data_IF_439514410714
#
_entry.id   IF_439514410714
#
_cell.length_a   1.000
_cell.length_b   1.000
_cell.length_c   1.000
_cell.angle_alpha   90.00
_cell.angle_beta   90.00
_cell.angle_gamma   90.00
#
_symmetry.space_group_name_H-M   'P 1'
#
loop_
_entity.id
_entity.type
_entity.pdbx_description
1 polymer ?
#
# COMPACT_ATOMS: atom_id res chain seq x y z
N UNK A 1 -24.34 6.87 -18.03
CA UNK A 1 -24.13 7.14 -16.70
C UNK A 1 -22.48 6.22 -16.16
N UNK A 2 -22.07 7.20 -15.22
CA UNK A 2 -20.94 7.20 -14.73
C UNK A 2 -20.86 5.42 -13.64
N UNK A 3 -20.35 4.48 -13.76
CA UNK A 3 -19.98 3.44 -13.57
C UNK A 3 -18.99 4.30 -12.21
N UNK A 4 -19.97 3.83 -10.99
CA UNK A 4 -18.91 4.11 -9.66
C UNK A 4 -18.52 2.39 -8.76
N UNK A 5 -17.20 2.40 -8.73
CA UNK A 5 -16.59 1.16 -8.52
C UNK A 5 -16.54 1.33 -6.81
N UNK A 6 -17.03 0.58 -5.79
CA UNK A 6 -16.90 -0.01 -4.96
C UNK A 6 -14.75 0.64 -4.08
N UNK A 7 -14.71 0.43 -2.98
CA UNK A 7 -13.27 0.54 -3.19
C UNK A 7 -12.70 -0.14 -2.87
N UNK A 8 -13.40 -1.52 -2.54
CA UNK A 8 -12.60 -3.13 -2.84
C UNK A 8 -12.40 -3.02 -3.77
N UNK A 9 -13.20 -3.32 -4.82
CA UNK A 9 -13.41 -3.24 -6.32
C UNK A 9 -11.88 -2.52 -6.53
N UNK A 10 -11.69 -1.48 -6.57
CA UNK A 10 -10.65 -0.46 -6.56
C UNK A 10 -9.36 -0.75 -6.38
N UNK A 11 -9.53 -1.14 -4.80
CA UNK A 11 -8.03 -2.13 -4.33
C UNK A 11 -7.88 -3.44 -4.93
N UNK A 12 -8.72 -4.43 -5.13
CA UNK A 12 -8.90 -5.60 -5.97
C UNK A 12 -8.24 -5.11 -7.26
N UNK A 13 -8.83 -4.35 -8.82
CA UNK A 13 -8.25 -4.57 -9.71
C UNK A 13 -6.77 -3.50 -9.99
N UNK A 14 -6.38 -2.91 -8.42
CA UNK A 14 -5.22 -2.41 -8.41
C UNK A 14 -3.70 -3.26 -8.34
N UNK A 15 -4.24 -4.17 -6.75
CA UNK A 15 -3.78 -4.92 -6.94
C UNK A 15 -3.37 -5.65 -8.20
N UNK A 16 -3.57 -6.60 -9.14
CA UNK A 16 -3.56 -7.59 -9.92
C UNK A 16 -2.18 -6.68 -10.92
N UNK A 17 -2.29 -5.09 -11.01
CA UNK A 17 -0.96 -4.73 -11.34
C UNK A 17 0.05 -4.51 -10.64
N UNK A 18 0.19 -4.64 -9.16
CA UNK A 18 0.92 -4.43 -8.41
C UNK A 18 1.84 -5.81 -8.23
N UNK A 19 3.21 -5.93 -8.98
CA UNK A 19 4.21 -6.79 -8.51
C UNK A 19 4.80 -6.74 -7.42
N UNK A 20 4.43 -7.87 -6.48
CA UNK A 20 4.94 -7.72 -5.10
C UNK A 20 6.75 -8.07 -5.11
N UNK A 21 7.10 -8.96 -6.54
CA UNK A 21 9.00 -9.02 -6.00
C UNK A 21 9.55 -7.15 -6.45
N UNK A 22 8.91 -6.69 -7.37
CA UNK A 22 9.23 -5.30 -7.25
C UNK A 22 9.04 -4.87 -5.93
N UNK A 23 8.03 -5.08 -4.67
CA UNK A 23 8.14 -4.46 -3.83
C UNK A 23 8.87 -5.06 -3.09
N UNK A 24 9.46 -6.16 -2.97
CA UNK A 24 10.57 -6.73 -2.27
C UNK A 24 12.11 -5.72 -2.14
N UNK A 25 12.13 -5.81 -4.13
CA UNK A 25 13.09 -5.00 -5.09
C UNK A 25 13.13 -3.21 -4.15
N UNK A 26 12.47 -3.11 -3.56
CA UNK A 26 12.44 -1.39 -2.92
C UNK A 26 12.35 -1.18 -1.36
N UNK A 27 12.40 -2.46 -1.09
CA UNK A 27 12.38 -2.30 0.65
C UNK A 27 14.02 -2.36 0.86
N UNK A 28 14.49 -1.73 1.91
CA UNK A 28 15.95 -1.51 2.30
C UNK A 28 16.90 -3.20 2.19
N UNK A 29 18.04 -3.56 1.95
CA UNK A 29 18.61 -4.53 2.42
C UNK A 29 18.52 -4.90 3.45
N UNK A 30 18.54 -4.57 4.48
CA UNK A 30 18.25 -4.88 6.11
C UNK A 30 16.92 -5.54 6.09
N UNK A 31 15.92 -5.97 5.31
CA UNK A 31 14.51 -6.19 5.21
C UNK A 31 14.65 -7.05 4.07
N UNK A 32 15.46 -7.40 3.27
CA UNK A 32 15.52 -8.33 2.29
C UNK A 32 16.42 -9.83 2.39
N UNK A 33 16.98 -9.76 3.82
CA UNK A 33 17.92 -10.65 4.05
C UNK A 33 18.99 -10.74 3.41
N UNK A 34 20.22 -10.09 3.35
CA UNK A 34 21.44 -10.22 3.19
C UNK A 34 22.40 -9.29 2.94
N UNK A 35 23.90 -9.13 3.93
CA UNK A 35 24.80 -8.64 3.45
C UNK A 35 24.85 -7.24 3.71
N UNK A 36 25.64 -6.69 5.05
CA UNK A 36 26.65 -5.50 5.31
C UNK A 36 26.85 -5.04 4.48
N UNK A 37 26.52 -3.74 3.77
CA UNK A 37 27.75 -2.44 3.05
C UNK A 37 26.59 -1.32 3.37
N UNK A 38 26.87 -0.22 3.17
CA UNK A 38 26.77 0.95 3.22
C UNK A 38 26.34 1.63 1.84
N UNK A 39 25.69 0.86 0.85
CA UNK A 39 25.34 0.56 -0.46
C UNK A 39 23.74 0.12 -0.02
N UNK A 40 22.87 1.59 -0.17
CA UNK A 40 21.26 1.35 0.00
C UNK A 40 21.02 1.44 -1.33
N UNK A 41 20.88 0.06 -1.92
CA UNK A 41 20.28 -0.17 -3.23
C UNK A 41 19.41 -0.11 -3.62
N UNK A 42 18.70 1.06 -3.85
CA UNK A 42 17.62 1.59 -3.90
C UNK A 42 17.00 1.43 -5.62
N UNK A 43 16.34 0.49 -5.65
CA UNK A 43 16.10 0.19 -7.19
C UNK A 43 15.10 1.20 -7.62
N UNK A 44 15.62 1.90 -8.04
CA UNK A 44 14.42 3.11 -8.77
C UNK A 44 13.51 2.78 -9.60
N UNK A 45 14.13 1.88 -10.77
CA UNK A 45 12.93 1.59 -11.73
C UNK A 45 11.96 0.50 -11.45
N UNK A 46 12.14 0.28 -10.13
CA UNK A 46 10.94 -1.08 -9.25
C UNK A 46 10.04 -0.19 -8.72
N UNK A 47 10.70 1.02 -7.70
CA UNK A 47 10.29 2.30 -7.04
C UNK A 47 8.74 2.93 -7.76
N UNK A 48 9.94 3.15 -9.43
CA UNK A 48 8.77 3.96 -10.12
C UNK A 48 7.98 3.28 -10.67
N UNK A 49 7.99 2.09 -11.26
CA UNK A 49 6.86 1.05 -11.76
C UNK A 49 6.02 0.66 -10.60
N UNK A 50 6.04 0.45 -9.23
CA UNK A 50 5.24 0.45 -8.03
C UNK A 50 4.31 2.02 -8.15
N UNK A 51 5.37 3.35 -8.02
CA UNK A 51 4.15 4.53 -7.72
C UNK A 51 3.47 4.72 -8.99
N UNK A 52 4.10 4.28 -10.52
CA UNK A 52 2.96 4.71 -11.58
C UNK A 52 1.72 3.65 -11.40
N UNK A 53 1.78 2.47 -10.90
CA UNK A 53 1.27 1.73 -10.32
C UNK A 53 -0.20 2.42 -9.71
N UNK A 54 0.35 2.64 -8.31
CA UNK A 54 -0.30 3.82 -7.76
C UNK A 54 -1.25 4.54 -7.89
N UNK A 55 -0.40 5.54 -8.74
CA UNK A 55 -0.90 7.02 -9.33
C UNK A 55 -2.05 6.03 -10.49
N UNK A 56 -2.14 4.77 -11.48
CA UNK A 56 -3.03 4.77 -12.23
C UNK A 56 -4.60 4.25 -11.37
N UNK A 57 -4.12 3.17 -10.03
CA UNK A 57 -5.11 2.78 -9.52
C UNK A 57 -6.27 3.80 -8.76
N UNK A 58 -5.21 5.25 -8.21
CA UNK A 58 -6.03 5.87 -7.93
C UNK A 58 -7.24 6.77 -9.10
N UNK A 59 -6.87 6.45 -10.20
CA UNK A 59 -7.22 6.80 -11.28
C UNK A 59 -8.49 6.16 -11.89
N UNK A 60 -8.56 4.92 -11.63
CA UNK A 60 -9.56 3.84 -12.43
C UNK A 60 -11.28 4.39 -12.23
N UNK A 61 -11.61 4.88 -10.77
CA UNK A 61 -12.79 5.27 -10.94
C UNK A 61 -12.40 7.09 -11.10
N UNK A 62 -13.07 7.79 -11.95
CA UNK A 62 -12.78 9.08 -12.17
C UNK A 62 -14.08 10.09 -11.59
N UNK A 63 -14.91 9.31 -11.48
CA UNK A 63 -16.03 9.64 -10.60
C UNK A 63 -16.07 9.78 -8.97
N UNK A 64 -15.42 9.14 -8.66
CA UNK A 64 -15.24 9.45 -6.98
C UNK A 64 -13.88 10.24 -7.31
N UNK A 65 -14.26 11.14 -6.17
CA UNK A 65 -13.26 12.15 -5.69
C UNK A 65 -12.27 11.82 -4.63
N UNK A 66 -10.63 12.03 -4.75
CA UNK A 66 -10.15 11.59 -3.58
C UNK A 66 -9.42 10.48 -2.90
N UNK A 67 -9.76 9.28 -4.19
CA UNK A 67 -9.02 8.35 -3.90
C UNK A 67 -7.39 8.21 -4.06
N UNK A 68 -6.85 7.77 -2.55
CA UNK A 68 -5.84 8.02 -2.51
C UNK A 68 -5.45 6.40 -1.89
N UNK A 69 -3.60 5.94 -3.05
CA UNK A 69 -2.97 4.86 -2.19
C UNK A 69 -1.92 5.01 -1.62
N UNK A 70 -1.50 4.18 -0.88
CA UNK A 70 0.03 3.95 -0.36
C UNK A 70 -0.10 1.94 -0.52
N UNK A 71 1.38 1.67 -0.28
CA UNK A 71 1.72 0.31 0.62
C UNK A 71 2.53 0.59 1.45
N UNK A 72 1.85 -0.70 2.49
CA UNK A 72 2.58 -1.14 3.44
C UNK A 72 3.33 -2.02 3.52
N UNK A 73 4.52 -2.11 4.30
CA UNK A 73 5.62 -2.93 4.55
C UNK A 73 5.53 -3.60 5.95
N UNK A 74 5.25 -4.89 6.62
CA UNK A 74 5.67 -5.17 7.65
C UNK A 74 7.27 -4.59 8.37
N UNK A 75 7.57 -5.44 9.31
CA UNK A 75 8.67 -4.79 9.90
C UNK A 75 9.26 -6.14 10.13
N UNK A 76 10.60 -6.67 9.67
CA UNK A 76 10.54 -7.54 10.12
C UNK A 76 11.69 -7.97 11.86
N UNK A 77 11.80 -6.80 12.29
CA UNK A 77 12.51 -6.77 13.80
C UNK A 77 10.93 -6.41 14.74
N UNK A 78 9.88 -6.15 14.42
CA UNK A 78 9.14 -5.93 14.86
C UNK A 78 7.71 -6.67 14.33
N UNK A 79 7.15 -7.69 14.07
CA UNK A 79 5.98 -8.09 13.00
C UNK A 79 4.85 -7.75 13.88
N UNK A 80 4.31 -6.63 14.82
CA UNK A 80 3.49 -6.34 15.16
C UNK A 80 3.14 -4.91 14.29
N UNK A 81 4.39 -4.07 13.75
CA UNK A 81 4.69 -3.17 13.15
C UNK A 81 4.55 -2.90 12.03
N UNK A 82 4.10 -1.76 11.28
CA UNK A 82 4.08 -1.64 9.91
C UNK A 82 4.51 -0.26 9.10
N UNK A 83 5.09 0.29 8.51
CA UNK A 83 5.29 1.18 7.81
C UNK A 83 4.85 1.21 6.42
N UNK A 84 4.73 2.56 5.91
CA UNK A 84 4.35 2.95 4.71
C UNK A 84 5.94 2.70 3.69
N UNK A 85 5.75 2.42 2.43
CA UNK A 85 6.74 2.37 2.09
C UNK A 85 6.88 3.33 0.69
N UNK A 86 5.63 3.14 -0.14
CA UNK A 86 5.35 4.37 -1.24
C UNK A 86 4.14 4.40 -1.13
N UNK A 87 3.83 5.95 -1.10
CA UNK A 87 2.46 6.34 -1.43
C UNK A 87 1.86 6.58 -2.62
N UNK A 88 0.91 6.87 -3.19
CA UNK A 88 0.79 7.27 -4.60
C UNK A 88 0.53 8.99 -4.10
N UNK A 89 -1.21 9.67 -4.67
CA UNK A 89 -0.62 11.48 -4.25
C UNK A 89 -0.51 11.80 -3.33
N UNK A 90 -0.72 11.06 -2.44
CA UNK A 90 -1.43 11.60 -0.83
C UNK A 90 -0.62 10.80 0.13
N UNK A 91 -0.47 10.55 1.19
CA UNK A 91 0.16 10.55 2.27
C UNK A 91 -1.08 9.57 2.56
N UNK A 92 -0.87 8.26 3.57
CA UNK A 92 -1.61 7.54 4.14
C UNK A 92 -2.79 8.19 4.97
N UNK A 93 -3.87 7.42 5.19
CA UNK A 93 -4.82 8.36 6.55
C UNK A 93 -4.04 7.58 7.63
N UNK A 94 -3.40 6.29 7.77
CA UNK A 94 -3.01 6.12 9.68
C UNK A 94 -1.01 6.83 9.24
N UNK A 95 -0.65 7.76 8.92
CA UNK A 95 0.51 8.74 8.48
C UNK A 95 1.21 7.89 7.57
N UNK A 96 2.47 8.50 7.82
CA UNK A 96 3.88 7.86 6.80
C UNK A 96 5.06 7.36 7.59
N UNK A 97 4.61 7.25 8.94
CA UNK A 97 5.67 6.77 10.06
C UNK A 97 5.52 4.88 10.28
N UNK A 98 6.41 4.58 11.49
CA UNK A 98 5.93 3.30 11.95
C UNK A 98 4.64 3.35 12.77
N UNK A 99 3.68 2.30 11.89
CA UNK A 99 2.68 2.21 13.21
C UNK A 99 2.63 1.18 13.47
N UNK A 100 1.98 0.96 15.23
CA UNK A 100 0.99 -0.48 15.61
C UNK A 100 0.29 -1.23 14.48
N UNK A 101 0.07 -2.14 13.85
CA UNK A 101 -0.90 -2.36 12.94
C UNK A 101 -2.15 -2.54 13.46
N UNK A 102 -3.31 -2.01 13.27
CA UNK A 102 -4.87 -2.33 13.74
C UNK A 102 -4.72 -3.45 13.18
N UNK A 103 -5.93 -4.35 13.49
CA UNK A 103 -6.72 -5.59 12.99
C UNK A 103 -6.78 -5.80 12.18
N UNK A 104 -7.49 -4.77 10.82
CA UNK A 104 -7.45 -4.75 9.47
C UNK A 104 -6.68 -4.60 8.89
N UNK A 105 -5.57 -3.79 9.31
CA UNK A 105 -4.05 -4.16 8.58
C UNK A 105 -3.66 -5.75 8.82
N UNK A 106 -3.57 -6.18 9.98
CA UNK A 106 -3.26 -7.52 10.51
C UNK A 106 -3.60 -8.68 9.72
N UNK A 107 -5.08 -8.50 9.83
CA UNK A 107 -5.84 -9.17 8.66
C UNK A 107 -5.95 -9.38 6.67
N UNK A 108 -4.82 -8.24 6.76
CA UNK A 108 -4.55 -7.83 5.30
C UNK A 108 -3.06 -9.01 4.66
N UNK A 109 -2.18 -8.79 5.96
CA UNK A 109 -1.24 -9.23 5.77
C UNK A 109 -1.54 -10.88 6.29
N UNK A 110 -2.19 -11.52 6.90
CA UNK A 110 -2.67 -12.49 7.06
C UNK A 110 -3.40 -13.52 5.31
N UNK A 111 -3.51 -12.09 4.61
CA UNK A 111 -3.68 -12.67 3.22
C UNK A 111 -5.43 -12.30 3.17
N UNK A 112 -6.25 -11.64 3.80
CA UNK A 112 -7.63 -11.51 4.30
C UNK A 112 -7.76 -10.00 3.76
N UNK A 113 -8.48 -9.43 2.55
CA UNK A 113 -8.58 -8.15 1.99
C UNK A 113 -9.65 -7.30 3.48
N UNK A 114 -9.76 -6.50 3.71
CA UNK A 114 -10.49 -5.85 4.66
C UNK A 114 -10.60 -4.50 4.23
N UNK A 115 -12.18 -4.15 5.03
CA UNK A 115 -12.35 -2.40 5.09
C UNK A 115 -12.19 -2.18 6.45
N UNK A 116 -12.20 -0.78 6.71
CA UNK A 116 -12.58 0.03 7.92
C UNK A 116 -13.44 1.05 7.50
N UNK A 117 -14.36 1.60 8.46
CA UNK A 117 -14.68 2.95 8.06
C UNK A 117 -14.47 3.90 9.19
N UNK A 118 -13.60 5.02 8.94
CA UNK A 118 -13.16 5.73 9.88
C UNK A 118 -14.24 6.43 10.63
N UNK A 119 -13.61 7.40 11.85
CA UNK A 119 -14.49 8.11 12.84
C UNK A 119 -15.28 9.08 12.06
N UNK A 120 -14.69 9.83 10.78
CA UNK A 120 -15.41 10.76 10.01
C UNK A 120 -15.89 10.47 8.84
N UNK A 121 -16.34 9.17 8.91
CA UNK A 121 -17.70 8.24 7.77
C UNK A 121 -16.17 7.73 6.80
N UNK A 122 -14.95 7.92 6.31
CA UNK A 122 -14.53 8.13 5.34
C UNK A 122 -13.99 6.29 5.34
N UNK A 123 -14.22 5.46 4.23
CA UNK A 123 -13.89 4.17 3.58
C UNK A 123 -12.08 4.15 3.43
N UNK A 124 -11.64 2.85 4.31
CA UNK A 124 -10.14 2.84 4.26
C UNK A 124 -10.31 1.18 3.70
N UNK A 125 -9.61 0.55 2.77
CA UNK A 125 -9.50 -0.68 2.36
C UNK A 125 -8.03 -1.37 1.99
N UNK A 126 -8.05 -2.26 2.41
CA UNK A 126 -6.48 -2.86 2.60
C UNK A 126 -6.62 -3.96 1.86
N UNK A 127 -5.71 -4.62 0.69
CA UNK A 127 -5.62 -5.40 -0.03
C UNK A 127 -4.22 -6.08 0.24
N UNK A 128 -3.98 -7.75 0.45
CA UNK A 128 -2.76 -8.00 0.35
C UNK A 128 -1.96 -8.14 -1.38
N UNK A 129 -0.85 -7.70 -0.88
CA UNK A 129 -0.07 -7.74 -2.30
C UNK A 129 0.94 -9.34 -2.12
N UNK A 130 1.17 -9.72 -3.19
CA UNK A 130 1.51 -11.42 -3.49
C UNK A 130 3.17 -10.94 -4.23
N UNK A 131 4.16 -11.44 -4.17
CA UNK A 131 4.94 -11.98 -4.80
C UNK A 131 4.83 -12.96 -5.88
N UNK A 132 5.43 -13.57 -6.83
CA UNK A 132 6.14 -15.03 -7.46
C UNK A 132 6.15 -15.71 -6.88
N UNK A 133 6.24 -15.95 -5.83
CA UNK A 133 6.36 -17.06 -4.66
C UNK A 133 4.98 -17.31 -4.03
N UNK A 134 3.67 -16.22 -4.32
CA UNK A 134 2.30 -16.27 -3.32
C UNK A 134 2.40 -16.07 -1.94
N UNK A 135 3.68 -15.12 -1.53
CA UNK A 135 4.00 -15.09 0.07
C UNK A 135 3.51 -13.06 -0.54
N UNK A 136 3.07 -13.15 0.87
CA UNK A 136 2.38 -11.91 1.00
C UNK A 136 3.65 -10.98 1.22
N UNK A 137 4.39 -10.12 0.43
CA UNK A 137 5.16 -8.82 1.16
C UNK A 137 4.98 -7.69 1.09
N UNK A 138 3.18 -6.79 1.30
CA UNK A 138 3.15 -5.57 1.46
C UNK A 138 1.47 -6.06 1.59
N UNK A 139 0.75 -4.87 2.16
CA UNK A 139 -0.55 -4.46 1.66
C UNK A 139 -0.77 -3.26 0.93
N UNK A 140 -2.03 -3.36 0.15
CA UNK A 140 -2.17 -1.36 -0.94
C UNK A 140 -3.01 -1.16 -0.21
N UNK A 141 -2.97 -0.33 0.97
CA UNK A 141 -4.26 0.01 1.30
C UNK A 141 -5.21 1.19 -0.11
N UNK A 142 -6.31 1.91 -0.05
CA UNK A 142 -6.89 2.21 -0.40
C UNK A 142 -7.98 3.24 0.06
N UNK A 143 -8.28 4.65 0.08
CA UNK A 143 -8.53 5.09 0.96
C UNK A 143 -9.68 6.20 0.42
N UNK A 144 -10.11 7.11 0.72
CA UNK A 144 -11.13 8.05 0.25
C UNK A 144 -10.54 9.04 1.25
N UNK A 145 -9.83 10.46 0.72
CA UNK A 145 -9.06 11.37 1.57
C UNK A 145 -10.11 12.17 1.18
N UNK A 146 -10.15 12.98 2.60
CA UNK A 146 -10.55 14.51 2.73
C UNK A 146 -10.12 15.64 2.41
N UNK A 147 -8.93 15.34 2.38
CA UNK A 147 -8.25 17.29 2.29
C UNK A 147 -6.62 16.96 1.69
N UNK A 148 -5.99 17.49 1.22
CA UNK A 148 -4.55 17.36 0.83
C UNK A 148 -3.40 17.54 1.65
N UNK A 149 -2.82 16.78 2.51
CA UNK A 149 -1.43 17.55 2.98
C UNK A 149 -0.69 18.04 2.17
N UNK A 150 -0.51 19.34 2.13
CA UNK A 150 0.45 20.40 1.83
C UNK A 150 1.16 20.71 3.03
N UNK A 151 2.55 20.71 3.07
CA UNK A 151 3.47 20.94 4.18
C UNK A 151 4.46 22.05 2.76
#
# INVERSE_FOLDING_TARGET
>A
MSHTYELMEIARVGSLFLCGDWLEQVMTPERRSYVSGDDIDFDEDSFNALKRTLLLTERIDRSRRDVTCCLWVRRPDHPSRAETLIGGRSLPVEGHHIIEMGPELFRAFAGMPTSRIRSGGEETVYYPVRNSEEEIVGVLEVSVYGEPYFI
#
